data_IF_945761936673
#
_entry.id   IF_945761936673
#
_cell.length_a   1.000
_cell.length_b   1.000
_cell.length_c   1.000
_cell.angle_alpha   90.00
_cell.angle_beta   90.00
_cell.angle_gamma   90.00
#
_symmetry.space_group_name_H-M   'P 1'
#
loop_
_entity.id
_entity.type
_entity.pdbx_description
1 polymer ?
#
# COMPACT_ATOMS: atom_id res chain seq x y z
N UNK A 1 45.64 -31.23 11.11
CA UNK A 1 45.56 -30.13 10.96
C UNK A 1 44.36 -29.50 10.39
N UNK A 2 43.49 -28.63 11.63
CA UNK A 2 42.40 -28.69 10.99
C UNK A 2 42.10 -27.13 10.36
N UNK A 3 42.08 -27.32 9.52
CA UNK A 3 41.37 -25.90 8.33
C UNK A 3 40.30 -25.52 8.10
N UNK A 4 40.22 -24.60 9.42
CA UNK A 4 38.51 -23.99 9.48
C UNK A 4 38.69 -22.90 8.52
N UNK A 5 38.12 -23.05 7.58
CA UNK A 5 37.94 -21.78 6.91
C UNK A 5 36.57 -20.90 7.34
N UNK A 6 36.61 -19.57 7.40
CA UNK A 6 35.87 -19.08 8.51
C UNK A 6 34.68 -18.27 7.09
N UNK A 7 33.61 -18.90 7.41
CA UNK A 7 32.32 -18.24 6.33
C UNK A 7 32.63 -17.28 5.81
N UNK A 8 32.75 -17.37 4.40
CA UNK A 8 32.50 -15.59 3.73
C UNK A 8 31.50 -14.68 3.95
N UNK A 9 31.78 -13.79 4.91
CA UNK A 9 30.29 -12.98 4.86
C UNK A 9 29.61 -12.59 3.65
N UNK A 10 28.34 -12.89 3.39
CA UNK A 10 27.74 -12.06 2.35
C UNK A 10 27.78 -10.53 2.34
N UNK A 11 28.50 -10.01 1.99
CA UNK A 11 28.75 -8.52 2.03
C UNK A 11 27.43 -8.28 1.50
N UNK A 12 26.47 -7.72 2.24
CA UNK A 12 25.28 -7.30 1.61
C UNK A 12 25.42 -5.61 0.83
N UNK A 13 25.35 -5.47 -0.22
CA UNK A 13 25.34 -4.03 -0.96
C UNK A 13 24.75 -2.67 -0.40
N UNK A 14 24.91 -1.87 0.59
CA UNK A 14 24.09 -0.91 1.21
C UNK A 14 23.55 -0.08 0.73
N UNK A 15 23.95 -0.28 -1.26
CA UNK A 15 22.60 0.35 -1.82
C UNK A 15 21.36 -0.22 -2.17
N UNK A 16 21.58 -1.72 -2.10
CA UNK A 16 20.87 -2.48 -2.02
C UNK A 16 19.61 -2.90 -1.13
N UNK A 17 19.77 -2.97 0.28
CA UNK A 17 19.10 -2.88 1.19
C UNK A 17 18.19 -1.25 1.62
N UNK A 18 19.31 -0.14 1.43
CA UNK A 18 18.84 1.28 1.07
C UNK A 18 17.34 0.96 -0.28
N UNK A 19 17.48 0.77 -1.57
CA UNK A 19 16.17 0.26 -2.33
C UNK A 19 15.28 -0.30 -1.58
N UNK A 20 15.85 -1.57 -1.02
CA UNK A 20 14.60 -2.56 -0.49
C UNK A 20 13.99 -2.46 0.51
N UNK A 21 14.59 -0.90 1.41
CA UNK A 21 13.68 -0.58 2.35
C UNK A 21 12.80 0.49 1.95
N UNK A 22 12.74 1.44 1.04
CA UNK A 22 12.07 1.98 0.20
C UNK A 22 11.36 1.29 -0.30
N UNK A 23 11.47 0.52 -1.28
CA UNK A 23 10.29 0.04 -1.56
C UNK A 23 8.93 -0.76 -1.05
N UNK A 24 9.23 -1.17 0.37
CA UNK A 24 8.85 -1.32 1.28
C UNK A 24 7.70 -0.65 2.03
N UNK A 25 9.15 0.14 2.22
CA UNK A 25 8.10 2.00 2.54
C UNK A 25 6.82 2.13 2.16
N UNK A 26 7.14 2.47 0.44
CA UNK A 26 6.33 2.98 -0.33
C UNK A 26 5.00 1.39 -0.21
N UNK A 27 5.29 0.26 -0.33
CA UNK A 27 4.14 -0.71 -0.53
C UNK A 27 3.09 -0.84 0.91
N UNK A 28 4.00 -0.14 2.05
CA UNK A 28 2.98 -0.19 3.22
C UNK A 28 2.47 1.19 3.09
N UNK A 29 3.18 2.46 2.60
CA UNK A 29 2.35 3.59 2.64
C UNK A 29 0.80 3.43 1.45
N UNK A 30 1.24 2.55 0.36
CA UNK A 30 0.00 2.39 -0.72
C UNK A 30 -1.25 1.21 -0.19
N UNK A 31 -0.21 0.47 0.95
CA UNK A 31 -1.65 -0.45 1.47
C UNK A 31 -2.16 0.60 2.86
N UNK A 32 -1.47 0.93 3.40
CA UNK A 32 -2.76 1.63 4.61
C UNK A 32 -3.21 2.99 3.63
N UNK A 33 -2.95 3.61 2.84
CA UNK A 33 -3.70 4.63 2.11
C UNK A 33 -5.08 4.22 1.27
N UNK A 34 -4.59 2.45 0.32
CA UNK A 34 -5.62 1.93 0.28
C UNK A 34 -7.16 1.55 1.35
N UNK A 35 -6.39 0.86 2.54
CA UNK A 35 -7.30 0.71 3.49
C UNK A 35 -8.24 2.04 3.84
N UNK A 36 -7.45 2.97 3.89
CA UNK A 36 -8.13 4.58 4.76
C UNK A 36 -8.89 5.02 3.35
N UNK A 37 -8.84 5.10 2.16
CA UNK A 37 -9.60 5.32 1.36
C UNK A 37 -11.12 4.43 1.25
N UNK A 38 -10.99 2.75 1.45
CA UNK A 38 -11.95 2.28 1.92
C UNK A 38 -12.71 2.31 3.10
N UNK A 39 -11.72 2.42 4.11
CA UNK A 39 -12.94 2.98 5.28
C UNK A 39 -13.92 4.64 5.04
N UNK A 40 -13.04 5.22 4.31
CA UNK A 40 -13.50 6.37 4.46
C UNK A 40 -14.76 6.50 3.30
N UNK A 41 -14.87 5.60 2.29
CA UNK A 41 -15.97 5.23 1.75
C UNK A 41 -17.01 4.95 2.37
N UNK A 42 -16.92 3.56 3.45
CA UNK A 42 -17.61 2.72 3.94
C UNK A 42 -18.23 3.88 5.52
N UNK A 43 -17.71 4.55 5.72
CA UNK A 43 -18.22 5.45 6.55
C UNK A 43 -19.09 6.88 5.80
N UNK A 44 -18.55 7.16 4.92
CA UNK A 44 -19.45 8.33 3.87
C UNK A 44 -20.89 7.61 3.34
N UNK A 45 -20.65 5.97 2.99
CA UNK A 45 -21.97 5.68 2.94
C UNK A 45 -22.81 5.08 3.54
N UNK A 46 -22.28 4.98 4.77
CA UNK A 46 -23.10 5.08 6.13
C UNK A 46 -23.91 6.32 6.03
N UNK A 47 -22.86 7.52 6.56
CA UNK A 47 -23.37 8.99 6.92
C UNK A 47 -25.01 9.44 5.74
N UNK A 48 -24.59 8.78 4.21
CA UNK A 48 -25.46 9.57 3.30
C UNK A 48 -26.71 8.41 3.85
N UNK A 49 -26.16 7.37 4.12
CA UNK A 49 -28.06 6.36 4.41
C UNK A 49 -28.07 6.95 5.76
N UNK A 50 -27.69 7.16 6.60
CA UNK A 50 -28.02 7.98 7.72
C UNK A 50 -29.24 9.02 7.15
N UNK A 51 -28.79 10.31 6.21
CA UNK A 51 -29.19 10.70 5.81
C UNK A 51 -30.52 11.42 5.22
N UNK A 52 -30.86 9.96 4.65
CA UNK A 52 -31.50 9.36 3.59
C UNK A 52 -31.15 9.72 2.04
N UNK A 53 -30.59 9.62 1.66
CA UNK A 53 -29.61 10.10 0.51
C UNK A 53 -29.15 8.34 0.17
N UNK A 54 -28.89 8.28 -1.31
CA UNK A 54 -28.29 7.10 -1.83
C UNK A 54 -27.16 7.45 -2.14
N UNK A 55 -25.62 6.75 -1.68
CA UNK A 55 -24.38 6.49 -1.91
C UNK A 55 -23.98 6.84 -3.17
N UNK A 56 -25.14 6.77 -4.65
CA UNK A 56 -24.79 7.40 -5.83
C UNK A 56 -25.08 8.83 -6.19
N UNK A 57 -25.87 9.42 -4.95
CA UNK A 57 -26.01 10.52 -5.34
C UNK A 57 -25.66 11.14 -4.34
N UNK A 58 -24.21 11.06 -3.40
CA UNK A 58 -23.85 11.42 -2.73
C UNK A 58 -22.15 11.90 -3.26
N UNK A 59 -21.51 13.13 -3.45
CA UNK A 59 -20.68 13.69 -4.41
C UNK A 59 -19.47 13.37 -3.38
N UNK A 60 -19.38 12.88 -2.08
CA UNK A 60 -18.12 12.48 -1.36
C UNK A 60 -17.96 10.85 -1.31
N UNK A 61 -19.06 10.16 -1.20
CA UNK A 61 -19.16 8.80 -1.96
C UNK A 61 -18.15 8.41 -3.52
N UNK A 62 -18.90 9.53 -4.54
CA UNK A 62 -18.52 8.64 -5.43
C UNK A 62 -16.80 9.46 -5.72
N UNK A 63 -16.64 10.62 -5.12
CA UNK A 63 -15.63 10.53 -5.41
C UNK A 63 -14.16 9.91 -4.50
N UNK A 64 -14.69 9.55 -3.48
CA UNK A 64 -13.64 8.74 -2.00
C UNK A 64 -13.64 6.98 -2.83
N UNK A 65 -14.65 6.58 -3.91
CA UNK A 65 -15.01 5.44 -4.66
C UNK A 65 -13.72 5.33 -5.78
N UNK A 66 -13.55 7.03 -6.67
CA UNK A 66 -12.99 6.94 -7.91
C UNK A 66 -11.58 6.75 -7.54
N UNK A 67 -11.44 7.76 -6.52
CA UNK A 67 -9.38 7.37 -6.05
C UNK A 67 -9.24 6.18 -5.11
N UNK A 68 -10.22 5.41 -4.58
CA UNK A 68 -9.97 4.08 -4.25
C UNK A 68 -9.40 3.39 -5.26
N UNK A 69 -10.83 3.37 -6.19
CA UNK A 69 -10.32 2.07 -7.43
C UNK A 69 -8.87 2.47 -8.19
N UNK A 70 -8.65 3.93 -8.22
CA UNK A 70 -7.44 4.35 -8.72
C UNK A 70 -6.36 3.62 -8.27
N UNK A 71 -6.38 3.84 -6.74
CA UNK A 71 -5.18 3.71 -5.84
C UNK A 71 -4.98 2.15 -5.74
N UNK A 72 -6.29 0.98 -5.88
CA UNK A 72 -6.16 -0.14 -5.62
C UNK A 72 -5.73 -0.38 -6.90
N UNK A 73 -5.87 -0.46 -7.83
CA UNK A 73 -5.11 -0.86 -9.05
C UNK A 73 -3.43 -0.57 -9.51
N UNK A 74 -3.13 0.26 -8.57
CA UNK A 74 -1.50 0.17 -8.82
C UNK A 74 -0.82 -1.08 -8.35
N UNK A 75 -0.23 -1.87 -8.82
CA UNK A 75 0.91 -2.77 -8.18
C UNK A 75 1.80 -2.26 -7.30
N UNK A 76 1.92 -2.92 -6.30
CA UNK A 76 3.22 -3.01 -5.26
C UNK A 76 4.28 -2.59 -6.20
N UNK A 77 5.13 -2.35 -5.87
CA UNK A 77 6.87 -1.39 -6.27
C UNK A 77 7.32 -2.96 -6.02
N UNK A 78 7.49 -3.73 -4.75
CA UNK A 78 8.51 -4.63 -4.67
C UNK A 78 8.14 -5.57 -5.93
N UNK A 79 6.88 -6.00 -6.21
CA UNK A 79 6.10 -6.91 -7.21
C UNK A 79 6.80 -6.55 -8.45
N UNK A 80 7.60 -5.52 -9.31
CA UNK A 80 8.16 -4.92 -10.02
C UNK A 80 9.61 -5.39 -10.27
N UNK A 81 9.92 -6.06 -9.44
CA UNK A 81 11.20 -6.25 -8.97
C UNK A 81 11.61 -7.74 -9.62
N UNK A 82 10.58 -8.66 -9.42
CA UNK A 82 10.66 -9.95 -9.41
C UNK A 82 10.37 -10.33 -11.04
#
# INVERSE_FOLDING_TARGET
MTNTQPPTTKHKDPTKERLDRLERTVDALHHHLVSTLELTYTLAAQLAEAAGRKQSEDATCTKVLAEFNIIKSLKPISVRRT
#
